data_IF_534213254329
#
_entry.id   IF_534213254329
#
_cell.length_a   1.000
_cell.length_b   1.000
_cell.length_c   1.000
_cell.angle_alpha   90.00
_cell.angle_beta   90.00
_cell.angle_gamma   90.00
#
_symmetry.space_group_name_H-M   'P 1'
#
loop_
_entity.id
_entity.type
_entity.pdbx_description
1 polymer ?
#
# COMPACT_ATOMS: atom_id res chain seq x y z
N UNK A 1 -0.49 -17.92 8.46
CA UNK A 1 0.48 -16.77 8.62
C UNK A 1 1.94 -17.33 9.28
N UNK A 2 2.70 -17.55 8.89
CA UNK A 2 4.09 -17.78 9.20
C UNK A 2 5.13 -16.99 9.81
N UNK A 3 5.05 -16.34 10.90
CA UNK A 3 5.75 -14.87 11.65
C UNK A 3 7.36 -14.77 11.04
N UNK A 4 8.34 -16.20 10.86
CA UNK A 4 9.33 -16.01 10.28
C UNK A 4 9.91 -15.64 9.14
N UNK A 5 8.45 -15.67 8.11
CA UNK A 5 8.80 -15.54 6.85
C UNK A 5 8.84 -13.55 6.76
N UNK A 6 8.03 -12.90 7.62
CA UNK A 6 8.31 -11.48 7.59
C UNK A 6 9.00 -10.59 8.30
N UNK A 7 10.03 -11.30 9.00
CA UNK A 7 10.49 -10.84 10.25
C UNK A 7 11.13 -9.81 10.07
N UNK A 8 12.34 -9.25 8.85
CA UNK A 8 12.71 -8.20 8.29
C UNK A 8 11.95 -7.17 7.66
N UNK A 9 11.77 -6.97 6.23
CA UNK A 9 11.17 -6.07 5.57
C UNK A 9 9.85 -5.51 6.19
N UNK A 10 9.38 -6.23 6.84
CA UNK A 10 7.73 -5.75 7.67
C UNK A 10 7.96 -5.04 8.95
N UNK A 11 8.94 -5.27 9.57
CA UNK A 11 9.78 -4.57 10.80
C UNK A 11 9.79 -2.39 10.04
N UNK A 12 10.46 -2.85 8.72
CA UNK A 12 10.65 -1.41 8.45
C UNK A 12 9.06 -0.60 8.37
N UNK A 13 8.21 -1.49 7.51
CA UNK A 13 6.86 -0.91 7.56
C UNK A 13 5.99 -0.74 8.82
N UNK A 14 6.19 -1.47 9.75
CA UNK A 14 5.50 -1.44 11.10
C UNK A 14 6.16 0.05 11.78
N UNK A 15 7.37 0.41 11.72
CA UNK A 15 8.20 1.28 12.31
C UNK A 15 7.56 2.68 11.96
N UNK A 16 7.53 2.57 10.56
CA UNK A 16 6.94 3.71 9.82
C UNK A 16 6.03 3.93 9.88
N UNK A 17 4.86 3.16 9.81
CA UNK A 17 3.88 2.97 10.11
C UNK A 17 3.40 4.03 11.64
N UNK A 18 4.13 3.37 12.89
CA UNK A 18 4.04 3.64 14.36
C UNK A 18 4.47 5.17 14.37
N UNK A 19 5.28 5.97 13.56
CA UNK A 19 5.86 6.46 13.24
C UNK A 19 4.56 7.82 12.68
N UNK A 20 4.25 7.22 11.65
CA UNK A 20 2.55 7.69 10.95
C UNK A 20 1.81 7.60 11.82
N UNK A 21 0.81 7.08 12.91
CA UNK A 21 -0.01 7.20 13.95
C UNK A 21 0.48 8.15 14.99
N UNK A 22 1.36 8.08 15.47
CA UNK A 22 1.73 8.93 16.20
C UNK A 22 1.54 10.48 15.94
N UNK A 23 1.80 10.93 14.74
CA UNK A 23 1.74 11.80 14.49
C UNK A 23 0.46 12.42 13.66
N UNK A 24 0.07 11.52 12.83
CA UNK A 24 -1.11 12.14 12.39
C UNK A 24 -2.43 11.56 12.81
N UNK A 25 -2.47 10.81 13.91
CA UNK A 25 -3.55 10.53 14.86
C UNK A 25 -4.63 9.46 13.76
N UNK A 26 -5.49 10.17 13.32
CA UNK A 26 -6.41 9.19 11.78
C UNK A 26 -5.88 8.77 10.79
N UNK A 27 -5.14 7.50 10.74
CA UNK A 27 -4.99 6.85 9.53
C UNK A 27 -6.36 5.84 9.16
N UNK A 28 -6.43 5.22 7.67
CA UNK A 28 -7.19 3.99 7.39
C UNK A 28 -5.99 3.48 6.85
N UNK A 29 -6.01 1.71 7.00
CA UNK A 29 -5.03 1.19 6.72
C UNK A 29 -6.03 0.08 6.22
N UNK A 30 -5.55 -0.43 5.01
CA UNK A 30 -5.73 -1.49 4.01
C UNK A 30 -4.40 -2.14 4.12
N UNK A 31 -4.36 -3.66 3.88
CA UNK A 31 -3.22 -4.76 3.79
C UNK A 31 -3.60 -6.00 3.43
N UNK A 32 -2.62 -6.31 2.30
CA UNK A 32 -2.91 -8.19 1.94
C UNK A 32 -2.55 -8.82 1.28
N UNK A 33 -2.29 -9.88 0.58
CA UNK A 33 -1.54 -10.80 -0.20
C UNK A 33 -1.43 -10.08 -1.33
N UNK A 34 -0.41 -10.59 -2.25
CA UNK A 34 -0.65 -10.92 -3.70
C UNK A 34 -0.25 -11.63 -4.22
N UNK A 35 -0.39 -12.18 -5.83
CA UNK A 35 -0.05 -13.60 -5.96
C UNK A 35 0.45 -13.01 -7.28
N UNK A 36 1.73 -12.74 -7.57
CA UNK A 36 2.12 -12.71 -9.00
C UNK A 36 3.42 -13.78 -9.05
N UNK A 37 3.37 -15.01 -9.36
CA UNK A 37 4.15 -15.76 -9.22
C UNK A 37 5.12 -15.92 -10.71
N UNK A 38 4.20 -15.35 -11.54
CA UNK A 38 5.23 -15.36 -12.80
C UNK A 38 5.73 -13.89 -13.15
N UNK A 39 5.48 -12.95 -12.37
CA UNK A 39 5.95 -11.69 -12.21
C UNK A 39 5.34 -10.88 -13.62
N UNK A 40 4.15 -11.02 -13.93
CA UNK A 40 3.73 -10.06 -15.19
C UNK A 40 3.20 -8.62 -14.42
N UNK A 41 3.02 -8.67 -13.04
CA UNK A 41 2.84 -7.10 -12.29
C UNK A 41 0.87 -7.69 -12.42
N UNK A 42 0.15 -8.39 -12.61
CA UNK A 42 -1.38 -9.05 -12.49
C UNK A 42 -1.46 -10.18 -11.63
N UNK A 43 -2.75 -10.45 -11.35
CA UNK A 43 -3.22 -11.56 -10.55
C UNK A 43 -2.92 -12.71 -11.42
N UNK A 44 -2.44 -13.93 -10.88
CA UNK A 44 -2.25 -15.21 -11.11
C UNK A 44 -3.77 -15.89 -10.60
N UNK A 45 -4.30 -16.46 -11.69
CA UNK A 45 -5.59 -16.79 -11.89
C UNK A 45 -5.65 -17.93 -10.87
N UNK A 46 -4.61 -18.72 -10.69
CA UNK A 46 -4.22 -20.35 -9.46
C UNK A 46 -3.92 -19.14 -8.26
N UNK A 47 -4.46 -18.78 -7.30
CA UNK A 47 -4.02 -18.20 -6.12
C UNK A 47 -3.76 -19.13 -4.90
N UNK A 48 -5.11 -19.94 -5.26
CA UNK A 48 -5.71 -21.34 -4.31
C UNK A 48 -3.51 -22.43 -4.46
N UNK A 49 -3.14 -22.72 -5.72
CA UNK A 49 -2.30 -23.76 -5.35
C UNK A 49 -0.53 -22.54 -4.99
N UNK A 50 -0.53 -21.61 -4.98
CA UNK A 50 0.58 -20.86 -5.44
C UNK A 50 1.33 -21.03 -3.05
N UNK A 51 0.31 -21.28 -2.58
CA UNK A 51 0.55 -21.35 -0.83
C UNK A 51 1.52 -20.35 -0.28
N UNK A 52 2.04 -19.56 -0.78
CA UNK A 52 2.97 -18.04 -0.39
C UNK A 52 2.84 -17.29 -1.11
N UNK A 53 2.38 -15.87 -0.54
CA UNK A 53 2.49 -14.68 -1.59
C UNK A 53 3.36 -14.15 -1.95
N UNK A 54 3.74 -14.01 -3.40
CA UNK A 54 4.73 -13.63 -3.89
C UNK A 54 4.84 -12.03 -3.06
N UNK A 55 4.15 -11.25 -2.43
CA UNK A 55 4.17 -9.87 -2.01
C UNK A 55 2.79 -9.27 -1.07
N UNK A 56 2.79 -8.86 -0.23
CA UNK A 56 2.43 -8.01 0.05
C UNK A 56 2.29 -6.29 0.22
N UNK A 57 1.11 -5.89 0.34
CA UNK A 57 0.63 -4.68 -0.12
C UNK A 57 0.20 -3.98 1.09
N UNK A 58 0.11 -2.67 1.03
CA UNK A 58 0.09 -1.83 2.15
C UNK A 58 -0.49 -0.47 1.58
N UNK A 59 -1.55 -0.34 1.97
CA UNK A 59 -2.40 1.10 1.59
C UNK A 59 -2.38 2.00 2.95
N UNK A 60 -1.54 3.15 3.47
CA UNK A 60 -2.07 3.99 3.97
C UNK A 60 -2.81 5.23 3.06
N UNK A 61 -4.01 5.91 4.23
CA UNK A 61 -4.54 6.80 3.53
C UNK A 61 -5.10 7.94 4.99
N UNK A 62 -4.88 8.90 4.78
CA UNK A 62 -5.14 10.29 5.35
C UNK A 62 -6.09 11.48 4.63
N UNK A 63 -6.55 12.28 5.17
CA UNK A 63 -7.05 13.78 4.88
C UNK A 63 -5.85 14.35 4.74
N UNK A 64 -5.87 15.04 4.10
CA UNK A 64 -4.73 16.25 4.19
C UNK A 64 -5.67 17.49 5.13
N UNK A 65 -6.34 17.73 5.12
CA UNK A 65 -7.26 18.69 5.76
C UNK A 65 -6.93 17.73 7.87
N UNK A 66 -6.88 16.60 8.26
CA UNK A 66 -6.88 16.11 8.86
C UNK A 66 -7.84 15.84 9.26
N UNK A 67 -9.45 15.83 8.66
CA UNK A 67 -10.74 15.25 8.74
C UNK A 67 -10.66 13.64 8.95
N UNK A 68 -11.58 13.28 10.30
CA UNK A 68 -11.38 11.35 9.85
C UNK A 68 -11.74 10.84 8.50
N UNK A 69 -10.88 9.54 7.88
CA UNK A 69 -11.18 8.69 6.80
C UNK A 69 -12.63 8.25 7.18
N UNK A 70 -13.60 8.28 7.66
CA UNK A 70 -15.14 8.39 7.46
C UNK A 70 -16.05 9.26 6.17
N UNK A 71 -16.74 8.60 5.21
CA UNK A 71 -17.22 8.85 4.50
C UNK A 71 -17.12 9.69 3.62
N UNK A 72 -17.83 10.94 3.59
CA UNK A 72 -18.00 12.03 2.68
C UNK A 72 -16.55 13.02 2.30
N UNK A 73 -16.45 13.11 4.14
CA UNK A 73 -15.82 14.29 4.43
C UNK A 73 -14.15 14.45 4.12
N UNK A 74 -13.73 13.02 3.47
CA UNK A 74 -11.91 13.44 3.19
C UNK A 74 -12.34 13.44 1.65
N UNK A 75 -12.40 14.58 1.12
CA UNK A 75 -11.82 15.09 -0.28
C UNK A 75 -10.71 14.85 -0.66
N UNK A 76 -9.72 15.33 -0.06
CA UNK A 76 -8.46 15.72 0.32
C UNK A 76 -7.95 14.83 0.43
N UNK A 77 -7.95 13.02 -0.16
CA UNK A 77 -7.02 12.36 0.33
C UNK A 77 -5.74 12.29 -0.27
N UNK A 78 -4.77 12.11 0.66
CA UNK A 78 -3.48 11.51 0.64
C UNK A 78 -3.19 10.07 0.80
N UNK A 79 -2.57 9.67 0.22
CA UNK A 79 -2.53 7.82 0.44
C UNK A 79 -0.91 7.61 0.10
N UNK A 80 -0.56 6.95 0.76
CA UNK A 80 1.01 5.92 0.61
C UNK A 80 0.51 4.70 0.61
N UNK A 81 0.74 3.88 -0.85
CA UNK A 81 0.47 2.27 -1.33
C UNK A 81 1.95 2.10 -1.48
N UNK A 82 2.34 1.03 -0.99
CA UNK A 82 2.86 -0.18 -1.19
C UNK A 82 3.16 -0.88 -1.31
N UNK A 83 4.29 -1.90 -2.12
CA UNK A 83 3.34 -3.62 -2.94
C UNK A 83 5.57 -4.06 -2.57
N UNK A 84 5.54 -5.17 -1.11
CA UNK A 84 6.49 -5.45 -0.76
C UNK A 84 6.95 -6.69 -1.23
N UNK A 85 7.69 -7.23 -1.59
CA UNK A 85 7.92 -8.42 -2.05
C UNK A 85 8.24 -9.15 -0.32
N UNK A 86 7.63 -10.67 -0.79
CA UNK A 86 7.84 -11.52 0.35
C UNK A 86 9.48 -12.79 0.14
N UNK A 87 10.24 -11.93 0.51
CA UNK A 87 11.30 -12.51 0.25
C UNK A 87 12.25 -12.70 1.63
N UNK A 88 13.42 -13.64 2.10
CA UNK A 88 13.53 -14.30 3.43
C UNK A 88 14.94 -13.52 3.35
N UNK A 89 15.45 -12.36 2.67
CA UNK A 89 16.97 -11.10 3.14
C UNK A 89 16.41 -10.40 2.67
N UNK A 90 16.09 -8.89 2.77
CA UNK A 90 16.73 -8.00 1.71
C UNK A 90 18.03 -7.70 1.19
N UNK A 91 17.84 -7.89 0.23
CA UNK A 91 19.18 -7.97 -0.37
C UNK A 91 19.74 -6.34 -1.27
N UNK A 92 18.71 -5.79 -0.62
CA UNK A 92 19.50 -4.25 -1.26
C UNK A 92 19.94 -3.25 -0.09
N UNK A 93 21.12 -2.44 -0.51
CA UNK A 93 21.67 -1.62 0.63
C UNK A 93 21.22 -0.50 1.20
N UNK A 94 19.83 -0.44 1.09
CA UNK A 94 18.89 0.83 1.24
C UNK A 94 18.68 0.55 2.99
N UNK A 95 19.00 2.19 3.01
CA UNK A 95 18.17 1.97 4.58
C UNK A 95 16.61 2.04 4.62
N UNK A 96 15.92 1.50 5.79
CA UNK A 96 14.58 1.29 5.63
C UNK A 96 13.69 2.11 4.92
N UNK A 97 14.17 3.45 5.39
CA UNK A 97 13.11 4.13 4.82
C UNK A 97 13.53 4.74 3.32
N UNK A 98 14.42 4.79 2.71
CA UNK A 98 14.56 4.68 1.39
C UNK A 98 14.14 3.18 0.38
N UNK A 99 14.34 2.15 1.28
CA UNK A 99 13.29 0.53 1.09
C UNK A 99 11.89 0.71 0.70
N UNK A 100 10.86 1.34 1.77
CA UNK A 100 9.97 1.92 1.71
C UNK A 100 9.35 2.77 0.52
N UNK A 101 10.61 3.45 0.32
CA UNK A 101 9.99 4.53 -0.75
C UNK A 101 10.46 3.76 -2.28
N UNK A 102 11.27 3.17 -2.41
CA UNK A 102 11.58 2.42 -3.79
C UNK A 102 10.31 1.19 -4.03
N UNK A 103 10.14 1.24 -2.86
CA UNK A 103 8.42 -0.53 -3.11
C UNK A 103 7.39 0.76 -3.21
N UNK A 104 7.21 2.06 -3.16
CA UNK A 104 6.05 2.45 -3.13
C UNK A 104 5.21 2.15 -4.62
N UNK A 105 4.29 2.46 -4.75
CA UNK A 105 3.40 1.69 -6.06
C UNK A 105 2.39 2.93 -6.14
N UNK A 106 1.90 2.97 -7.59
CA UNK A 106 0.42 3.14 -7.94
C UNK A 106 -1.10 2.84 -7.16
N UNK A 107 -1.82 3.16 -6.99
CA UNK A 107 -2.85 2.23 -6.17
C UNK A 107 -3.13 1.50 -7.10
N UNK A 108 -3.49 1.64 -8.54
CA UNK A 108 -3.57 0.87 -9.89
C UNK A 108 -2.42 -0.51 -9.69
N UNK A 109 -1.64 -0.64 -9.61
CA UNK A 109 -0.78 -1.39 -9.15
C UNK A 109 -1.25 -2.52 -8.45
N UNK A 110 -1.95 -2.18 -7.32
CA UNK A 110 -2.16 -3.24 -6.04
C UNK A 110 -3.68 -3.65 -6.75
N UNK A 111 -4.65 -3.03 -7.57
CA UNK A 111 -5.71 -3.51 -7.89
C UNK A 111 -5.22 -3.94 -9.45
N UNK A 112 -4.57 -4.61 -9.69
CA UNK A 112 -3.77 -4.82 -11.22
C UNK A 112 -2.94 -6.44 -10.19
N UNK A 113 -3.03 -6.60 -9.09
CA UNK A 113 -2.08 -7.58 -8.39
C UNK A 113 -3.06 -8.49 -7.54
N UNK A 114 -4.52 -7.76 -7.07
CA UNK A 114 -5.43 -8.45 -6.60
C UNK A 114 -6.70 -8.63 -6.57
N UNK A 115 -7.11 -7.58 -8.00
CA UNK A 115 -8.30 -7.48 -8.60
C UNK A 115 -9.25 -7.01 -7.50
N UNK A 116 -8.87 -6.27 -6.85
CA UNK A 116 -9.50 -5.06 -6.09
C UNK A 116 -9.84 -3.91 -6.69
N UNK A 117 -10.71 -2.96 -5.99
CA UNK A 117 -10.62 -1.82 -6.42
C UNK A 117 -10.66 -0.29 -5.53
N UNK A 118 -9.90 0.88 -6.21
CA UNK A 118 -10.08 1.41 -5.01
C UNK A 118 -11.54 2.61 -5.96
N UNK A 119 -11.79 4.13 -4.51
CA UNK A 119 -12.44 5.05 -5.20
C UNK A 119 -13.55 4.92 -6.15
N UNK A 120 -14.35 3.26 -5.80
CA UNK A 120 -15.85 3.02 -6.37
C UNK A 120 -16.69 3.65 -6.78
N UNK A 121 -17.07 4.59 -5.41
CA UNK A 121 -18.30 5.11 -5.18
C UNK A 121 -18.03 6.51 -5.82
N UNK A 122 -19.42 6.14 -7.25
CA UNK A 122 -19.36 7.24 -8.10
C UNK A 122 -20.77 8.42 -7.47
N UNK A 123 -20.74 8.49 -5.95
CA UNK A 123 -21.50 9.96 -5.71
C UNK A 123 -20.59 10.08 -5.10
N UNK A 124 -18.96 10.09 -4.78
CA UNK A 124 -17.97 10.14 -4.04
C UNK A 124 -17.40 10.81 -5.09
N UNK A 125 -16.77 10.10 -5.89
CA UNK A 125 -15.56 10.07 -6.84
C UNK A 125 -16.03 10.25 -8.14
N UNK A 126 -15.63 11.21 -9.10
CA UNK A 126 -16.70 11.15 -10.85
C UNK A 126 -15.18 10.11 -11.03
N UNK A 127 -15.67 9.40 -12.34
CA UNK A 127 -14.73 8.59 -13.00
C UNK A 127 -13.63 9.54 -13.13
N UNK A 128 -12.98 10.86 -13.61
CA UNK A 128 -11.99 11.11 -13.79
C UNK A 128 -11.14 11.36 -12.60
N UNK A 129 -11.99 11.64 -11.69
CA UNK A 129 -11.44 11.95 -10.25
C UNK A 129 -10.40 10.62 -9.79
N UNK A 130 -11.28 9.41 -9.71
CA UNK A 130 -11.05 7.98 -9.65
C UNK A 130 -9.74 7.67 -10.36
N UNK A 131 -9.77 7.90 -11.51
CA UNK A 131 -8.70 7.23 -12.67
C UNK A 131 -7.16 8.32 -11.86
N UNK A 132 -7.75 9.56 -11.73
CA UNK A 132 -6.00 10.34 -11.49
C UNK A 132 -6.11 9.94 -9.92
N UNK A 133 -6.54 9.60 -9.09
CA UNK A 133 -6.35 8.79 -8.03
C UNK A 133 -5.97 7.60 -7.87
N UNK A 134 -6.18 7.00 -8.87
CA UNK A 134 -5.55 5.21 -8.73
C UNK A 134 -4.26 5.49 -9.63
N UNK A 135 -4.02 6.20 -10.51
CA UNK A 135 -3.20 6.50 -11.05
C UNK A 135 -1.78 7.25 -10.55
N UNK A 136 -1.59 8.22 -9.56
CA UNK A 136 -0.65 8.73 -8.93
C UNK A 136 0.14 8.13 -8.09
N UNK A 137 1.36 8.30 -8.46
CA UNK A 137 2.40 8.15 -8.34
C UNK A 137 3.43 8.52 -6.83
N UNK A 138 3.62 8.09 -5.79
CA UNK A 138 3.81 8.80 -4.36
C UNK A 138 5.61 9.36 -5.17
N UNK A 139 5.65 10.43 -4.65
CA UNK A 139 7.24 11.70 -5.33
C UNK A 139 7.77 11.43 -4.28
N UNK A 140 7.67 11.57 -2.62
CA UNK A 140 7.85 11.18 -1.04
C UNK A 140 7.01 10.53 -0.32
N UNK A 141 7.74 9.92 0.74
CA UNK A 141 7.16 9.06 1.68
C UNK A 141 6.28 10.62 2.86
N UNK A 142 5.61 10.35 3.49
CA UNK A 142 5.22 11.84 4.63
C UNK A 142 6.18 12.12 5.46
N UNK A 143 6.37 13.19 5.54
CA UNK A 143 7.15 13.95 7.04
C UNK A 143 6.58 13.61 7.76
N UNK A 144 7.01 13.19 9.01
CA UNK A 144 7.35 13.20 10.11
C UNK A 144 8.19 14.21 10.56
N UNK A 145 8.06 15.01 11.55
CA UNK A 145 8.88 16.06 12.43
C UNK A 145 8.59 16.18 13.80
#
# INVERSE_FOLDING_TARGET
MYINQFAGTWQYFLDELGAYLNYYSDLAFFAGAAYDQVGDGVRDNDVVSAGVPSHIFFVLLRCQSGAPIRGTLCKDVLFLPYILPVADRNLNCLTSREYLFDNTARLRDIELLTGMQFFTDRQIWSTSEALQLRTWLPQSLWSVQ
#
